data_IF_839098779091
#
_entry.id   IF_839098779091
#
_cell.length_a   1.000
_cell.length_b   1.000
_cell.length_c   1.000
_cell.angle_alpha   90.00
_cell.angle_beta   90.00
_cell.angle_gamma   90.00
#
_symmetry.space_group_name_H-M   'P 1'
#
loop_
_entity.id
_entity.type
_entity.pdbx_description
1 polymer ?
#
# COMPACT_ATOMS: atom_id res chain seq x y z
N UNK A 1 -31.24 -19.31 52.44
CA UNK A 1 -31.29 -18.48 51.90
C UNK A 1 -32.07 -16.81 52.37
N UNK A 2 -31.35 -16.38 53.98
CA UNK A 2 -30.56 -15.20 53.79
C UNK A 2 -30.53 -14.21 52.66
N UNK A 3 -31.29 -12.91 52.83
CA UNK A 3 -30.91 -12.33 53.38
C UNK A 3 -30.19 -11.02 53.02
N UNK A 4 -30.92 -9.40 52.86
CA UNK A 4 -30.60 -8.89 52.07
C UNK A 4 -29.65 -8.28 53.09
N UNK A 5 -28.27 -7.77 51.27
CA UNK A 5 -27.58 -6.88 52.59
C UNK A 5 -28.14 -5.41 52.18
N UNK A 6 -27.89 -4.72 52.90
CA UNK A 6 -28.56 -2.72 53.45
C UNK A 6 -27.22 -2.50 53.40
N UNK A 7 -26.70 -1.82 52.20
CA UNK A 7 -25.58 -0.96 52.64
C UNK A 7 -25.97 0.53 52.94
N UNK A 8 -26.24 0.99 54.32
CA UNK A 8 -26.15 1.93 54.60
C UNK A 8 -24.79 3.21 54.36
N UNK A 9 -25.46 3.77 53.18
CA UNK A 9 -24.75 5.14 52.76
C UNK A 9 -25.49 6.43 53.23
N UNK A 10 -24.56 7.01 54.10
CA UNK A 10 -25.23 8.32 55.05
C UNK A 10 -25.73 8.85 54.01
N UNK A 11 -27.04 9.85 54.63
CA UNK A 11 -27.59 10.77 53.12
C UNK A 11 -26.45 11.98 53.77
N UNK A 12 -25.74 12.06 52.71
CA UNK A 12 -25.04 13.33 52.84
C UNK A 12 -25.96 13.81 51.59
N UNK A 13 -26.67 14.44 51.92
CA UNK A 13 -27.50 15.56 51.21
C UNK A 13 -26.25 17.74 51.09
N UNK A 14 -25.67 16.77 49.71
CA UNK A 14 -24.59 17.64 49.09
C UNK A 14 -25.25 17.78 47.47
N UNK A 15 -26.23 19.08 47.75
CA UNK A 15 -27.17 19.51 46.46
C UNK A 15 -25.57 19.54 45.25
N UNK A 16 -25.68 18.33 44.75
CA UNK A 16 -24.37 19.07 42.99
C UNK A 16 -25.14 18.56 42.19
N UNK A 17 -25.81 19.84 41.59
CA UNK A 17 -26.55 19.34 40.56
C UNK A 17 -26.07 18.38 39.57
N UNK A 18 -25.17 18.10 39.55
CA UNK A 18 -24.39 17.21 38.33
C UNK A 18 -24.70 15.72 38.47
N UNK A 19 -25.43 15.28 39.40
CA UNK A 19 -25.41 14.07 39.63
C UNK A 19 -26.59 13.47 38.99
N UNK A 20 -27.76 14.65 39.03
CA UNK A 20 -28.83 14.21 38.39
C UNK A 20 -29.41 14.18 37.26
N UNK A 21 -28.18 14.90 36.35
CA UNK A 21 -27.96 15.02 35.04
C UNK A 21 -27.72 13.29 34.73
N UNK A 22 -26.65 12.91 34.83
CA UNK A 22 -26.18 11.42 34.78
C UNK A 22 -26.99 10.30 34.72
N UNK A 23 -28.21 10.97 35.67
CA UNK A 23 -29.34 9.58 35.72
C UNK A 23 -30.41 9.53 34.95
N UNK A 24 -30.70 11.46 34.41
CA UNK A 24 -31.11 11.52 33.53
C UNK A 24 -30.86 11.13 32.35
N UNK A 25 -29.91 11.11 31.66
CA UNK A 25 -29.11 10.61 30.58
C UNK A 25 -29.41 8.92 30.04
N UNK A 26 -29.55 8.20 31.39
CA UNK A 26 -29.21 6.65 31.33
C UNK A 26 -30.76 6.10 31.15
N UNK A 27 -31.74 7.00 31.74
CA UNK A 27 -32.78 6.52 31.55
C UNK A 27 -33.56 6.77 30.21
N UNK A 28 -33.48 7.72 29.87
CA UNK A 28 -34.07 8.08 28.40
C UNK A 28 -32.78 7.23 27.06
N UNK A 29 -33.63 6.19 26.37
CA UNK A 29 -33.85 5.96 25.23
C UNK A 29 -33.11 5.80 23.95
N UNK A 30 -32.79 4.14 23.94
CA UNK A 30 -32.48 3.75 23.02
C UNK A 30 -31.11 4.03 22.52
N UNK A 31 -30.79 2.47 21.73
CA UNK A 31 -29.21 2.63 20.44
C UNK A 31 -29.77 3.38 19.71
N UNK A 32 -29.51 4.51 19.41
CA UNK A 32 -29.58 5.07 17.69
C UNK A 32 -29.19 4.00 16.82
N UNK A 33 -29.80 3.31 16.23
CA UNK A 33 -29.51 2.45 15.30
C UNK A 33 -28.95 3.80 14.05
N UNK A 34 -28.02 3.94 13.50
CA UNK A 34 -27.88 5.04 12.43
C UNK A 34 -28.99 4.75 11.50
N UNK A 35 -29.60 5.76 10.93
CA UNK A 35 -30.17 6.06 10.26
C UNK A 35 -29.80 4.97 8.91
N UNK A 36 -30.58 4.31 8.07
CA UNK A 36 -30.05 3.41 6.92
C UNK A 36 -29.51 4.50 5.72
N UNK A 37 -30.69 6.01 5.75
CA UNK A 37 -30.10 6.79 4.98
C UNK A 37 -28.89 7.44 4.56
N UNK A 38 -28.53 8.12 6.30
CA UNK A 38 -27.01 8.88 6.17
C UNK A 38 -26.25 7.54 5.81
N UNK A 39 -26.30 6.36 6.06
CA UNK A 39 -25.28 5.41 5.29
C UNK A 39 -25.04 5.30 3.61
N UNK A 40 -26.48 5.10 3.23
CA UNK A 40 -26.99 5.34 1.59
C UNK A 40 -26.22 6.14 1.04
N UNK A 41 -26.06 7.35 1.60
CA UNK A 41 -25.40 8.73 0.97
C UNK A 41 -24.20 8.59 1.09
N UNK A 42 -23.31 8.26 2.40
CA UNK A 42 -22.04 8.00 1.88
C UNK A 42 -21.39 7.22 1.85
N UNK A 43 -21.89 6.01 1.43
CA UNK A 43 -21.33 4.68 0.25
C UNK A 43 -20.29 4.70 -0.62
N UNK A 44 -21.02 5.78 -1.26
CA UNK A 44 -20.13 6.25 -2.70
C UNK A 44 -19.18 7.16 -2.42
N UNK A 45 -19.13 7.75 -1.23
CA UNK A 45 -17.41 8.87 -0.78
C UNK A 45 -16.66 7.63 -0.04
N UNK A 46 -17.25 6.97 0.46
CA UNK A 46 -16.40 5.50 1.30
C UNK A 46 -15.76 4.99 -0.32
N UNK A 47 -16.80 4.36 -1.13
CA UNK A 47 -16.27 3.49 -2.24
C UNK A 47 -15.50 4.30 -3.47
N UNK A 48 -15.38 5.54 -3.03
CA UNK A 48 -14.80 6.64 -4.14
C UNK A 48 -13.51 6.69 -3.60
N UNK A 49 -13.27 6.62 -2.06
CA UNK A 49 -11.84 6.95 -1.23
C UNK A 49 -11.27 5.27 -1.47
N UNK A 50 -11.84 3.90 -1.25
CA UNK A 50 -11.31 3.19 -1.13
C UNK A 50 -10.72 2.66 -2.61
N UNK A 51 -11.44 2.98 -3.77
CA UNK A 51 -11.23 2.77 -4.84
C UNK A 51 -9.48 3.49 -5.27
N UNK A 52 -9.58 4.77 -4.85
CA UNK A 52 -8.52 5.51 -5.04
C UNK A 52 -7.67 5.04 -4.22
N UNK A 53 -7.46 4.58 -3.11
CA UNK A 53 -6.40 4.39 -2.33
C UNK A 53 -5.96 2.91 -3.07
N UNK A 54 -6.52 1.86 -3.18
CA UNK A 54 -6.39 0.35 -2.95
C UNK A 54 -5.54 0.97 -5.34
N UNK A 55 -5.56 1.75 -5.72
CA UNK A 55 -5.41 1.72 -7.19
C UNK A 55 -3.70 2.39 -7.15
N UNK A 56 -3.83 3.21 -6.19
CA UNK A 56 -2.23 3.73 -5.56
C UNK A 56 -1.65 2.30 -5.05
N UNK A 57 -2.05 1.63 -4.23
CA UNK A 57 -1.44 0.91 -3.31
C UNK A 57 -0.98 -0.31 -4.38
N UNK A 58 -2.09 -0.93 -5.33
CA UNK A 58 -2.02 -1.77 -6.66
C UNK A 58 -0.85 -1.35 -7.59
N UNK A 59 -1.00 -0.03 -8.06
CA UNK A 59 -0.25 0.47 -8.75
C UNK A 59 1.51 0.49 -7.59
N UNK A 60 1.91 0.04 -6.66
CA UNK A 60 2.95 0.19 -6.07
C UNK A 60 3.07 -1.55 -6.11
N UNK A 61 2.11 -2.29 -5.81
CA UNK A 61 1.93 -3.69 -5.87
C UNK A 61 2.42 -4.33 -7.18
N UNK A 62 1.79 -3.94 -8.22
CA UNK A 62 2.26 -4.34 -10.20
C UNK A 62 3.82 -4.31 -10.17
N UNK A 63 4.56 -3.43 -9.86
CA UNK A 63 5.59 -3.05 -10.16
C UNK A 63 6.58 -4.16 -9.36
N UNK A 64 6.27 -4.64 -8.08
CA UNK A 64 6.68 -6.15 -7.12
C UNK A 64 6.49 -7.13 -8.01
N UNK A 65 5.25 -7.31 -8.49
CA UNK A 65 4.61 -8.51 -9.42
C UNK A 65 5.50 -8.76 -10.38
N UNK A 66 5.94 -7.47 -11.48
CA UNK A 66 6.64 -7.61 -12.25
C UNK A 66 7.92 -7.53 -11.93
N UNK A 67 8.80 -7.57 -10.82
CA UNK A 67 10.12 -7.59 -10.56
C UNK A 67 10.38 -9.23 -9.91
N UNK A 68 9.02 -10.00 -9.22
CA UNK A 68 9.03 -11.51 -9.40
C UNK A 68 8.69 -12.27 -10.21
N UNK A 69 8.00 -11.91 -11.34
CA UNK A 69 7.29 -12.14 -12.24
C UNK A 69 9.32 -12.59 -13.43
N UNK A 70 10.06 -10.99 -12.97
CA UNK A 70 11.35 -11.46 -13.83
C UNK A 70 12.29 -11.94 -13.11
N UNK A 71 11.82 -12.15 -11.78
CA UNK A 71 12.94 -12.97 -10.87
C UNK A 71 12.61 -14.13 -11.10
N UNK A 72 11.17 -14.82 -11.23
CA UNK A 72 10.77 -16.56 -11.88
C UNK A 72 11.68 -16.86 -13.23
N UNK A 73 11.35 -15.82 -14.53
CA UNK A 73 11.71 -15.88 -15.51
C UNK A 73 13.58 -15.93 -15.72
N UNK A 74 13.89 -15.03 -14.69
CA UNK A 74 15.55 -15.34 -14.37
C UNK A 74 16.25 -16.95 -14.04
N UNK A 75 15.32 -17.13 -13.21
CA UNK A 75 15.57 -18.51 -12.58
C UNK A 75 15.18 -19.62 -13.23
N UNK A 76 14.05 -19.51 -14.45
CA UNK A 76 13.85 -20.76 -14.73
C UNK A 76 14.58 -19.94 -16.55
N UNK A 77 15.13 -19.73 -16.62
CA UNK A 77 15.52 -19.16 -18.22
C UNK A 77 15.79 -20.43 -19.00
N UNK A 78 16.46 -22.02 -18.02
CA UNK A 78 16.85 -22.52 -18.90
C UNK A 78 15.18 -23.91 -19.40
N UNK A 79 14.52 -23.81 -18.86
CA UNK A 79 12.86 -24.49 -18.97
C UNK A 79 12.33 -23.78 -19.77
N UNK A 80 12.72 -22.09 -19.84
CA UNK A 80 11.31 -21.52 -20.55
C UNK A 80 11.30 -21.53 -21.55
N UNK A 81 12.09 -22.56 -22.55
CA UNK A 81 11.41 -22.57 -24.12
C UNK A 81 11.11 -23.91 -24.23
N UNK A 82 10.52 -24.29 -23.57
CA UNK A 82 9.85 -25.60 -23.04
C UNK A 82 8.59 -25.84 -22.72
N UNK A 83 8.18 -24.50 -22.39
CA UNK A 83 6.73 -25.16 -21.65
C UNK A 83 6.24 -23.43 -21.46
N UNK A 84 5.25 -23.18 -22.23
CA UNK A 84 4.57 -21.77 -22.43
C UNK A 84 3.70 -21.48 -20.57
N UNK A 85 4.71 -20.64 -19.52
CA UNK A 85 4.15 -20.51 -18.08
C UNK A 85 3.24 -19.34 -18.25
N UNK A 86 2.22 -19.08 -19.10
CA UNK A 86 1.19 -17.65 -18.72
C UNK A 86 0.61 -18.44 -17.82
N UNK A 87 0.65 -19.27 -17.04
CA UNK A 87 -0.57 -19.26 -15.31
C UNK A 87 0.62 -18.78 -14.04
N UNK A 88 1.91 -18.76 -14.39
CA UNK A 88 2.91 -17.58 -13.41
C UNK A 88 2.68 -16.71 -13.12
N UNK A 89 2.55 -15.79 -14.46
CA UNK A 89 2.38 -14.43 -14.52
C UNK A 89 0.86 -14.00 -14.19
N UNK A 90 -0.61 -14.90 -14.64
CA UNK A 90 -1.19 -14.51 -14.05
C UNK A 90 -1.41 -14.79 -13.00
N UNK A 91 -0.90 -15.84 -11.97
CA UNK A 91 -0.96 -15.89 -10.61
C UNK A 91 -0.45 -15.13 -9.84
N UNK A 92 0.59 -14.61 -10.40
CA UNK A 92 1.49 -13.60 -9.58
C UNK A 92 0.52 -11.91 -9.42
N UNK A 93 -0.14 -11.86 -10.83
CA UNK A 93 -1.10 -10.77 -10.82
C UNK A 93 -2.58 -10.62 -9.73
N UNK A 94 -2.98 -12.36 -10.12
CA UNK A 94 -4.18 -12.40 -9.30
C UNK A 94 -4.05 -12.22 -7.33
N UNK A 95 -2.73 -12.75 -7.64
CA UNK A 95 -2.45 -12.35 -5.68
C UNK A 95 -2.18 -11.05 -5.85
N UNK A 96 -1.31 -10.93 -6.20
CA UNK A 96 -0.93 -8.95 -6.14
C UNK A 96 -2.51 -8.13 -5.62
N UNK A 97 -3.14 -7.57 -7.05
CA UNK A 97 -4.11 -7.68 -6.61
C UNK A 97 -5.07 -7.66 -5.78
N UNK A 98 -5.18 -8.81 -5.24
CA UNK A 98 -6.24 -9.28 -3.99
C UNK A 98 -5.01 -9.09 -2.56
N UNK A 99 -4.15 -9.42 -2.37
CA UNK A 99 -3.50 -9.10 -1.91
C UNK A 99 -3.12 -7.41 -1.13
N UNK A 100 -3.02 -6.16 -2.30
CA UNK A 100 -3.66 -4.88 -2.23
C UNK A 100 -4.63 -4.56 -2.09
N UNK A 101 -5.81 -5.05 -2.71
CA UNK A 101 -7.12 -4.83 -2.37
C UNK A 101 -7.31 -5.31 -0.30
N UNK A 102 -6.89 -6.37 -0.17
CA UNK A 102 -7.11 -6.75 1.41
C UNK A 102 -6.34 -5.85 2.11
N UNK A 103 -5.15 -5.38 2.22
CA UNK A 103 -4.01 -4.46 2.61
C UNK A 103 -5.05 -2.87 2.88
N UNK A 104 -5.74 -2.50 1.82
CA UNK A 104 -6.31 -1.24 1.36
C UNK A 104 -7.73 -1.37 2.43
N UNK A 105 -8.40 -2.07 2.79
CA UNK A 105 -9.58 -2.41 3.44
C UNK A 105 -8.88 -2.82 5.08
N UNK A 106 -7.70 -3.89 5.06
CA UNK A 106 -6.98 -3.40 6.66
C UNK A 106 -6.58 -1.71 7.11
N UNK A 107 -6.17 -1.10 6.14
CA UNK A 107 -5.73 0.42 6.47
C UNK A 107 -6.97 1.34 6.74
N UNK A 108 -8.01 1.17 5.92
CA UNK A 108 -9.17 1.91 5.72
C UNK A 108 -9.95 1.30 7.10
N UNK A 109 -10.16 0.61 7.73
CA UNK A 109 -10.26 0.18 8.63
C UNK A 109 -9.27 0.29 10.55
N UNK A 110 -8.44 0.84 10.07
CA UNK A 110 -7.08 1.05 10.78
C UNK A 110 -6.76 0.51 11.76
N UNK A 111 -6.94 -1.31 11.53
CA UNK A 111 -6.52 -2.43 11.73
C UNK A 111 -5.20 -2.63 12.39
N UNK A 112 -3.93 -1.50 12.41
CA UNK A 112 -3.03 -1.45 12.77
C UNK A 112 -2.61 0.14 13.06
N UNK A 113 -1.63 0.70 13.87
CA UNK A 113 -1.13 2.00 13.92
C UNK A 113 -0.88 2.34 12.14
N UNK A 114 -0.63 3.85 11.62
CA UNK A 114 -0.39 4.35 10.72
C UNK A 114 1.08 3.91 10.48
N UNK A 115 1.56 3.87 11.46
CA UNK A 115 3.36 4.05 11.39
C UNK A 115 3.56 2.35 11.56
N UNK A 116 3.15 1.62 12.05
CA UNK A 116 3.30 0.06 11.55
C UNK A 116 3.01 -0.10 9.78
N UNK A 117 2.20 0.37 9.02
CA UNK A 117 1.93 0.42 8.09
C UNK A 117 2.75 1.16 7.17
N UNK A 118 3.18 2.39 7.50
CA UNK A 118 4.52 3.00 6.96
C UNK A 118 5.31 2.33 7.08
N UNK A 119 6.02 1.70 8.09
CA UNK A 119 7.26 0.79 8.05
C UNK A 119 7.18 -0.49 7.32
N UNK A 120 5.96 -0.82 7.61
CA UNK A 120 6.20 -2.03 6.67
C UNK A 120 6.19 -2.14 5.08
N UNK A 121 5.05 -0.92 4.36
CA UNK A 121 5.19 -0.68 3.48
C UNK A 121 6.92 -0.09 2.63
N UNK A 122 7.73 0.06 3.75
CA UNK A 122 8.90 0.85 3.53
C UNK A 122 9.94 -0.06 3.53
N UNK A 123 9.76 -0.97 4.44
CA UNK A 123 10.70 -2.54 4.86
C UNK A 123 10.26 -3.16 3.18
N UNK A 124 8.96 -3.27 3.08
CA UNK A 124 8.55 -4.18 1.57
C UNK A 124 9.65 -3.58 0.30
N UNK A 125 9.13 -2.07 0.33
CA UNK A 125 10.11 -1.27 -1.08
C UNK A 125 11.49 -1.57 -0.94
N UNK A 126 11.76 -1.29 0.30
CA UNK A 126 13.50 -1.67 0.44
C UNK A 126 14.19 -3.21 0.04
N UNK A 127 13.07 -4.33 0.54
CA UNK A 127 13.37 -5.34 -0.38
C UNK A 127 13.23 -5.45 -1.54
N UNK A 128 12.09 -4.98 -2.70
CA UNK A 128 12.19 -4.81 -3.58
C UNK A 128 13.22 -4.49 -4.73
N UNK A 129 14.23 -3.34 -4.16
CA UNK A 129 15.14 -2.76 -4.28
C UNK A 129 16.32 -3.41 -4.48
N UNK A 130 16.46 -4.00 -3.24
CA UNK A 130 17.38 -4.71 -3.07
C UNK A 130 17.70 -6.26 -3.79
N UNK A 131 16.23 -7.30 -4.08
CA UNK A 131 16.10 -7.88 -4.81
C UNK A 131 16.81 -7.69 -6.48
N UNK A 132 15.81 -6.31 -6.97
CA UNK A 132 16.15 -5.70 -7.89
C UNK A 132 17.52 -5.70 -8.60
N UNK A 133 18.27 -5.15 -7.69
CA UNK A 133 19.91 -5.16 -7.38
C UNK A 133 20.33 -6.70 -7.49
N UNK A 134 19.83 -7.42 -6.97
CA UNK A 134 20.93 -8.58 -6.69
C UNK A 134 20.70 -9.22 -8.26
N UNK A 135 19.24 -9.51 -9.07
CA UNK A 135 18.69 -9.84 -10.31
C UNK A 135 19.62 -9.17 -11.18
N UNK A 136 19.82 -7.81 -11.16
CA UNK A 136 20.51 -7.13 -12.31
C UNK A 136 22.00 -7.65 -12.52
N UNK A 137 22.78 -7.56 -11.14
CA UNK A 137 24.11 -8.30 -10.90
C UNK A 137 24.31 -9.22 -11.26
N UNK A 138 23.24 -10.33 -11.24
CA UNK A 138 22.87 -12.07 -11.69
C UNK A 138 23.17 -12.17 -13.07
N UNK A 139 21.95 -11.24 -13.79
CA UNK A 139 21.64 -11.00 -15.43
C UNK A 139 23.20 -10.59 -15.68
N UNK A 140 23.60 -9.76 -15.05
CA UNK A 140 24.67 -8.68 -15.74
C UNK A 140 25.99 -9.97 -16.11
N UNK A 141 26.03 -10.74 -14.60
CA UNK A 141 27.25 -11.64 -14.54
C UNK A 141 27.26 -12.99 -15.73
N UNK A 142 25.77 -13.39 -15.90
CA UNK A 142 25.71 -14.94 -16.86
C UNK A 142 25.86 -13.93 -18.50
N UNK A 143 25.31 -12.61 -18.60
CA UNK A 143 25.87 -12.47 -20.28
C UNK A 143 27.29 -12.17 -20.26
N UNK A 144 28.39 -11.84 -19.08
CA UNK A 144 29.59 -11.35 -19.96
C UNK A 144 30.21 -13.03 -19.78
N UNK A 145 29.47 -14.40 -18.97
CA UNK A 145 29.69 -15.47 -18.73
C UNK A 145 29.40 -16.06 -20.53
N UNK A 146 28.60 -15.74 -20.96
CA UNK A 146 27.84 -16.35 -22.21
C UNK A 146 28.87 -16.04 -23.52
N UNK A 147 29.39 -14.35 -23.05
CA UNK A 147 30.28 -13.50 -24.43
C UNK A 147 31.60 -14.00 -24.84
N UNK A 148 31.95 -15.43 -23.36
CA UNK A 148 33.48 -15.69 -23.22
C UNK A 148 33.49 -16.85 -23.12
N UNK A 149 32.40 -17.31 -23.94
CA UNK A 149 32.56 -19.26 -23.98
C UNK A 149 31.97 -19.50 -25.33
N UNK A 150 31.64 -18.85 -26.36
CA UNK A 150 30.88 -19.35 -27.10
C UNK A 150 31.21 -20.21 -28.57
N UNK A 151 30.47 -21.28 -28.48
CA UNK A 151 31.81 -22.68 -29.82
C UNK A 151 29.74 -22.69 -30.71
N UNK A 152 29.95 -22.99 -31.62
CA UNK A 152 28.81 -22.39 -33.08
C UNK A 152 27.45 -23.32 -32.24
N UNK A 153 27.14 -24.52 -32.22
CA UNK A 153 26.18 -25.42 -31.76
C UNK A 153 25.63 -24.79 -30.48
N UNK A 154 25.85 -24.00 -29.74
CA UNK A 154 25.69 -23.46 -28.47
C UNK A 154 25.27 -21.65 -28.68
N UNK A 155 25.34 -21.76 -30.43
CA UNK A 155 25.07 -19.73 -30.40
C UNK A 155 23.30 -19.87 -30.69
N UNK A 156 22.63 -20.44 -30.89
CA UNK A 156 21.43 -20.47 -30.70
C UNK A 156 20.76 -20.40 -29.87
N UNK A 157 20.67 -21.44 -28.94
CA UNK A 157 20.38 -21.52 -27.13
C UNK A 157 21.40 -19.80 -27.05
N UNK A 158 22.26 -19.84 -27.50
CA UNK A 158 22.93 -18.45 -26.67
C UNK A 158 22.31 -17.54 -26.56
N UNK A 159 21.74 -17.14 -28.19
CA UNK A 159 20.92 -16.23 -28.59
C UNK A 159 19.55 -15.71 -27.87
N UNK A 160 19.17 -16.92 -27.97
CA UNK A 160 18.19 -16.26 -26.90
C UNK A 160 17.64 -15.90 -25.66
N UNK A 161 18.69 -16.84 -25.23
CA UNK A 161 19.29 -16.34 -23.38
C UNK A 161 19.75 -15.06 -23.94
N UNK A 162 20.31 -14.67 -24.42
CA UNK A 162 20.93 -13.49 -24.71
C UNK A 162 20.26 -12.39 -24.47
N UNK A 163 19.46 -12.45 -25.21
CA UNK A 163 18.28 -11.61 -25.53
C UNK A 163 16.89 -11.52 -24.49
N UNK A 164 16.75 -12.68 -24.02
CA UNK A 164 16.13 -12.38 -22.45
C UNK A 164 16.67 -11.46 -21.23
N UNK A 165 18.21 -11.60 -21.26
CA UNK A 165 18.84 -10.98 -20.05
C UNK A 165 19.27 -9.82 -20.71
N UNK A 166 19.18 -9.24 -22.02
CA UNK A 166 19.09 -7.65 -22.09
C UNK A 166 17.95 -7.35 -21.61
N UNK A 167 16.71 -8.21 -22.25
CA UNK A 167 15.25 -7.55 -21.96
C UNK A 167 15.15 -7.05 -20.33
N UNK A 168 15.63 -8.38 -19.64
CA UNK A 168 14.98 -8.33 -18.05
C UNK A 168 16.65 -7.29 -17.47
N UNK A 169 17.04 -7.05 -17.60
CA UNK A 169 18.23 -5.72 -17.80
C UNK A 169 17.55 -4.45 -17.76
N UNK A 170 17.26 -4.14 -18.95
CA UNK A 170 16.38 -3.23 -19.81
C UNK A 170 15.26 -2.69 -18.95
N UNK A 171 14.18 -3.81 -18.22
CA UNK A 171 13.33 -3.90 -17.65
C UNK A 171 13.43 -3.43 -16.29
N UNK A 172 14.41 -4.09 -15.58
CA UNK A 172 14.80 -3.61 -14.49
C UNK A 172 15.29 -2.14 -14.02
N UNK A 173 15.97 -1.77 -15.41
CA UNK A 173 16.78 -0.38 -15.59
C UNK A 173 15.44 0.77 -14.49
N UNK A 174 14.22 0.22 -16.19
CA UNK A 174 12.88 0.77 -16.29
C UNK A 174 12.28 0.90 -14.88
N UNK A 175 12.38 -0.30 -13.84
CA UNK A 175 11.50 -0.27 -12.35
C UNK A 175 12.28 0.34 -11.66
N UNK A 176 13.60 0.20 -11.57
CA UNK A 176 14.54 0.84 -10.56
C UNK A 176 13.87 2.75 -10.92
N UNK A 177 14.08 2.91 -11.89
CA UNK A 177 14.20 4.63 -12.46
C UNK A 177 12.33 5.00 -12.04
N UNK A 178 11.35 4.03 -12.33
CA UNK A 178 10.06 4.36 -11.89
C UNK A 178 9.91 4.10 -10.57
N UNK A 179 10.62 3.25 -9.29
CA UNK A 179 10.86 3.84 -8.19
C UNK A 179 11.35 4.79 -7.35
N UNK A 180 12.50 5.42 -8.24
CA UNK A 180 12.80 6.68 -7.61
C UNK A 180 12.09 7.82 -8.31
N UNK A 181 11.32 7.87 -9.38
CA UNK A 181 10.35 8.99 -9.86
C UNK A 181 9.30 8.71 -8.86
N UNK A 182 8.70 7.54 -8.35
CA UNK A 182 7.38 8.07 -7.17
C UNK A 182 8.14 7.93 -5.60
N UNK A 183 8.92 7.46 -5.46
CA UNK A 183 9.86 8.63 -4.32
C UNK A 183 9.75 9.48 -4.13
N UNK A 184 10.58 10.18 -5.41
CA UNK A 184 10.46 11.69 -5.74
C UNK A 184 8.93 12.38 -5.48
N UNK A 185 8.50 11.95 -5.87
CA UNK A 185 6.50 12.74 -5.95
C UNK A 185 6.09 12.03 -4.83
N UNK A 186 6.75 10.90 -3.70
CA UNK A 186 6.01 11.35 -2.64
C UNK A 186 6.61 12.52 -1.98
N UNK A 187 8.39 12.67 -1.87
CA UNK A 187 8.75 14.00 -1.13
C UNK A 187 8.73 14.57 -1.54
N UNK A 188 8.55 15.10 -2.93
CA UNK A 188 7.75 16.56 -3.10
C UNK A 188 6.23 16.77 -2.76
N UNK A 189 5.03 15.52 -2.39
CA UNK A 189 4.03 16.09 -2.18
C UNK A 189 4.10 16.26 -0.53
N UNK A 190 4.88 15.04 0.43
CA UNK A 190 5.18 15.65 1.36
C UNK A 190 5.54 16.74 2.07
N UNK A 191 6.39 17.55 0.99
CA UNK A 191 7.06 19.20 1.28
C UNK A 191 6.34 19.85 1.06
N UNK A 192 5.02 20.21 0.24
CA UNK A 192 3.98 20.61 0.42
C UNK A 192 3.11 20.97 0.67
N UNK A 193 3.11 19.55 1.40
CA UNK A 193 1.94 19.59 2.68
C UNK A 193 2.57 20.24 3.72
N UNK A 194 3.54 19.70 4.22
CA UNK A 194 4.49 20.12 5.28
C UNK A 194 4.51 21.92 5.30
N UNK A 195 5.09 22.57 3.87
CA UNK A 195 4.56 24.21 3.55
C UNK A 195 3.45 24.26 4.20
N UNK A 196 2.01 23.66 3.21
CA UNK A 196 0.61 24.37 3.88
C UNK A 196 0.60 23.98 5.53
N UNK A 197 1.35 23.58 6.24
CA UNK A 197 1.08 23.26 7.89
C UNK A 197 1.38 24.73 8.43
N UNK A 198 2.83 24.71 7.82
CA UNK A 198 4.02 25.97 8.28
C UNK A 198 3.19 27.06 8.23
N UNK A 199 3.10 27.29 6.80
CA UNK A 199 2.73 28.76 6.33
C UNK A 199 1.65 29.25 6.12
N UNK A 200 0.15 28.35 5.88
CA UNK A 200 -0.62 28.74 6.14
C UNK A 200 -1.93 28.72 7.33
N UNK A 201 -0.85 27.89 8.41
CA UNK A 201 -1.99 27.85 9.46
C UNK A 201 -3.00 29.41 9.64
N UNK A 202 -2.53 30.40 9.41
CA UNK A 202 -3.06 31.70 9.39
C UNK A 202 -4.09 32.46 8.78
N UNK A 203 -3.67 31.37 7.01
CA UNK A 203 -4.57 31.67 6.20
C UNK A 203 -5.44 30.19 5.50
N UNK A 204 -6.82 29.97 5.87
CA UNK A 204 -7.78 29.04 5.45
C UNK A 204 -7.91 28.94 3.91
N UNK A 205 -7.70 30.24 3.25
CA UNK A 205 -7.95 30.27 1.69
C UNK A 205 -6.91 29.67 1.03
N UNK A 206 -5.89 30.02 1.37
CA UNK A 206 -4.32 29.42 0.66
C UNK A 206 -3.73 28.31 0.70
N UNK A 207 -4.29 27.65 2.17
CA UNK A 207 -4.35 26.54 2.38
C UNK A 207 -4.68 25.10 1.24
N UNK A 208 -6.36 25.54 1.32
CA UNK A 208 -7.03 24.95 0.46
C UNK A 208 -6.24 25.09 -0.95
N UNK A 209 -5.82 25.91 -1.59
CA UNK A 209 -5.13 25.55 -3.10
C UNK A 209 -3.68 24.79 -2.89
N UNK A 210 -3.12 24.51 -1.58
CA UNK A 210 -2.03 24.07 -1.19
C UNK A 210 -2.65 22.29 -1.15
N UNK A 211 -3.57 22.18 -0.48
CA UNK A 211 -4.76 20.62 -0.65
C UNK A 211 -4.95 20.06 -1.65
N UNK A 212 -5.37 21.11 -2.60
CA UNK A 212 -6.24 21.06 -4.13
C UNK A 212 -4.68 20.26 -5.03
N UNK A 213 -3.86 21.29 -4.85
CA UNK A 213 -2.52 20.63 -5.68
C UNK A 213 -1.88 19.46 -5.21
N UNK A 214 -1.61 19.10 -3.28
CA UNK A 214 -1.56 17.79 -3.42
C UNK A 214 -2.44 17.04 -3.80
N UNK A 215 -3.61 16.57 -3.77
CA UNK A 215 -4.80 15.91 -4.66
C UNK A 215 -4.66 15.62 -5.45
N UNK A 216 -4.34 17.02 -6.39
CA UNK A 216 -4.01 17.00 -8.16
C UNK A 216 -3.09 15.73 -8.14
N UNK A 217 -1.71 15.69 -7.24
CA UNK A 217 -0.42 14.99 -7.35
C UNK A 217 -0.50 13.60 -7.27
N UNK A 218 -1.63 13.64 -6.33
CA UNK A 218 -1.76 12.38 -5.63
C UNK A 218 -2.72 11.57 -6.69
N UNK A 219 -3.06 11.96 -7.62
CA UNK A 219 -3.93 11.80 -8.58
C UNK A 219 -3.15 11.28 -9.69
N UNK A 220 -2.50 12.17 -9.96
CA UNK A 220 -1.43 11.83 -11.14
C UNK A 220 -0.50 10.79 -11.30
#
# INVERSE_FOLDING_TARGET
>A
MSKKFEIILPEINLSIPRINTYKGILTKGHPKFLPTDDLTSKLPLLLASLLRMWFFVAAAGFLEAVLVERACASYFIVDYENKARRWISTSIIAFTLSATLLFTISFMFMLYPVVAALAGGSLAALAALAVSAILYRRNRSQLLNLDKGSTEASIEYTLSIKFQLMENIRVMRIVVATFCLMAGVIVFALSILALAFIEFDEFPDKAQLCFAFYDLIVAL
#
